data_IF_011342714739
#
_entry.id   IF_011342714739
#
_cell.length_a   1.000
_cell.length_b   1.000
_cell.length_c   1.000
_cell.angle_alpha   90.00
_cell.angle_beta   90.00
_cell.angle_gamma   90.00
#
_symmetry.space_group_name_H-M   'P 1'
#
loop_
_entity.id
_entity.type
_entity.pdbx_description
1 polymer ?
#
# COMPACT_ATOMS: atom_id res chain seq x y z
N UNK A 1 -9.29 4.93 3.60
CA UNK A 1 -8.10 5.55 3.99
C UNK A 1 -6.84 4.42 3.39
N UNK A 2 -5.49 5.30 3.00
CA UNK A 2 -4.70 3.98 2.03
C UNK A 2 -3.15 4.88 3.22
N UNK A 3 -2.56 3.64 3.77
CA UNK A 3 -1.59 3.35 3.95
C UNK A 3 -0.60 2.40 3.78
N UNK A 4 0.60 2.64 3.40
CA UNK A 4 2.10 2.25 3.44
C UNK A 4 2.95 1.66 4.18
N UNK A 5 3.47 0.61 4.17
CA UNK A 5 4.40 0.14 5.45
C UNK A 5 5.31 -1.39 4.70
N UNK A 6 6.43 -0.71 4.60
CA UNK A 6 7.84 -1.75 4.86
C UNK A 6 7.93 -2.59 5.76
N UNK A 7 7.89 -3.67 5.78
CA UNK A 7 7.99 -4.90 7.19
C UNK A 7 9.38 -5.73 6.41
N UNK A 8 10.06 -6.20 7.17
CA UNK A 8 10.56 -6.84 7.53
C UNK A 8 10.26 -8.22 7.34
N UNK A 9 11.26 -9.10 6.86
CA UNK A 9 10.56 -10.72 7.08
C UNK A 9 11.40 -10.82 8.85
N UNK A 10 10.57 -11.46 9.52
CA UNK A 10 10.65 -11.86 10.92
C UNK A 10 10.13 -10.30 11.49
N UNK A 11 9.71 -8.97 10.99
CA UNK A 11 8.98 -8.07 11.96
C UNK A 11 7.45 -8.84 11.46
N UNK A 12 6.73 -8.02 12.59
CA UNK A 12 5.29 -7.83 13.06
C UNK A 12 4.75 -6.09 11.86
N UNK A 13 4.03 -6.15 11.67
CA UNK A 13 3.10 -4.88 11.31
C UNK A 13 1.98 -5.13 12.12
N UNK A 14 1.33 -3.33 12.81
CA UNK A 14 0.07 -3.60 13.94
C UNK A 14 -0.82 -2.31 13.31
N UNK A 15 -2.11 -2.47 12.97
CA UNK A 15 -2.66 -1.76 12.21
C UNK A 15 -2.99 -0.11 13.16
N UNK A 16 -1.80 0.35 13.17
CA UNK A 16 -2.25 1.60 14.08
C UNK A 16 -1.20 2.61 13.52
N UNK A 17 -1.73 4.07 13.35
CA UNK A 17 -1.35 5.36 12.80
C UNK A 17 0.24 5.62 12.52
N UNK A 18 1.31 4.97 13.54
CA UNK A 18 2.29 5.36 14.01
C UNK A 18 3.10 3.93 13.05
N UNK A 19 2.97 2.75 12.55
CA UNK A 19 3.33 1.97 12.15
C UNK A 19 3.26 1.92 10.44
N UNK A 20 2.47 2.95 10.08
CA UNK A 20 2.53 3.40 8.66
C UNK A 20 4.07 4.27 8.21
N UNK A 21 4.62 3.94 7.07
CA UNK A 21 5.68 4.80 6.20
C UNK A 21 4.55 6.17 6.09
N UNK A 22 3.73 5.71 5.21
CA UNK A 22 3.25 6.96 4.97
C UNK A 22 1.37 6.79 5.19
N UNK A 23 0.94 7.62 5.79
CA UNK A 23 -0.88 7.48 5.84
C UNK A 23 -1.65 8.60 5.22
N UNK A 24 -2.36 8.52 4.90
CA UNK A 24 -3.62 9.01 4.23
C UNK A 24 -5.17 8.88 4.42
N UNK A 25 -5.69 9.64 5.09
CA UNK A 25 -6.89 9.53 5.45
C UNK A 25 -7.95 10.13 4.06
N UNK A 26 -8.84 9.19 3.98
CA UNK A 26 -10.07 10.13 3.34
C UNK A 26 -10.99 10.63 3.95
N UNK A 27 -12.13 11.40 3.65
CA UNK A 27 -13.46 11.93 4.54
C UNK A 27 -14.04 11.40 5.23
N UNK A 28 -13.85 10.15 4.95
CA UNK A 28 -14.94 9.18 5.73
C UNK A 28 -14.04 7.88 7.19
N UNK A 29 -12.58 8.58 6.93
CA UNK A 29 -11.79 7.24 7.97
C UNK A 29 -10.86 8.62 8.44
N UNK A 30 -10.51 8.48 9.85
CA UNK A 30 -9.53 8.76 10.95
C UNK A 30 -8.43 7.76 11.72
N UNK A 31 -7.83 8.03 12.22
CA UNK A 31 -6.75 7.99 12.86
C UNK A 31 -7.09 6.85 13.94
N UNK A 32 -8.93 7.21 14.59
CA UNK A 32 -9.82 6.28 15.47
C UNK A 32 -10.39 5.48 14.60
N UNK A 33 -10.54 5.38 13.63
CA UNK A 33 -11.41 4.24 12.89
C UNK A 33 -10.82 2.99 12.73
N UNK A 34 -9.16 2.92 12.98
CA UNK A 34 -8.32 2.02 12.63
C UNK A 34 -8.99 0.39 12.80
N UNK A 35 -9.13 -0.60 11.92
CA UNK A 35 -9.66 -1.90 12.64
C UNK A 35 -8.27 -2.78 13.05
N UNK A 36 -8.15 -2.87 14.48
CA UNK A 36 -6.95 -3.68 15.17
C UNK A 36 -6.44 -4.74 14.14
N UNK A 37 -5.73 -4.81 13.63
CA UNK A 37 -5.24 -6.40 13.43
C UNK A 37 -3.21 -6.43 13.18
N UNK A 38 -2.69 -7.29 13.42
CA UNK A 38 -1.30 -7.68 13.00
C UNK A 38 -0.78 -8.40 12.07
N UNK A 39 0.31 -8.21 11.08
CA UNK A 39 0.64 -8.96 10.25
C UNK A 39 2.18 -9.46 10.54
N UNK A 40 2.36 -10.38 11.09
CA UNK A 40 3.82 -10.76 10.81
C UNK A 40 4.13 -11.69 9.60
N UNK A 41 5.29 -11.03 9.11
CA UNK A 41 5.72 -11.45 7.86
C UNK A 41 6.57 -12.75 7.91
N UNK A 42 6.63 -13.79 7.93
CA UNK A 42 6.76 -15.15 8.42
C UNK A 42 8.34 -15.28 7.32
N UNK A 43 7.54 -15.44 6.15
CA UNK A 43 8.58 -15.69 4.99
C UNK A 43 8.10 -14.94 3.59
N UNK A 44 9.13 -14.29 2.92
CA UNK A 44 8.95 -14.08 1.64
C UNK A 44 9.97 -14.50 0.55
N UNK A 45 9.30 -15.12 -0.66
CA UNK A 45 9.79 -15.66 -1.81
C UNK A 45 9.86 -14.66 -3.05
N UNK A 46 10.59 -14.35 -3.40
CA UNK A 46 10.63 -13.30 -4.72
C UNK A 46 11.11 -14.46 -6.04
N UNK A 47 10.59 -15.06 -6.92
CA UNK A 47 11.06 -15.75 -8.48
C UNK A 47 11.26 -14.65 -9.40
N UNK A 48 12.02 -15.11 -9.78
CA UNK A 48 12.53 -14.09 -11.17
C UNK A 48 12.66 -15.41 -11.85
N UNK A 49 12.92 -14.36 -13.81
CA UNK A 49 13.29 -15.59 -14.68
C UNK A 49 15.02 -14.70 -14.90
N UNK A 50 15.63 -16.42 -15.54
CA UNK A 50 17.16 -16.10 -15.30
C UNK A 50 17.49 -15.64 -16.69
N UNK A 51 16.77 -15.53 -17.56
CA UNK A 51 17.14 -15.13 -18.95
C UNK A 51 16.98 -13.72 -18.87
N UNK A 52 15.61 -13.29 -18.54
CA UNK A 52 14.95 -12.11 -18.93
C UNK A 52 15.06 -10.73 -17.45
N UNK A 53 15.51 -11.43 -16.06
CA UNK A 53 15.14 -10.88 -14.95
C UNK A 53 13.71 -10.35 -14.69
N UNK A 54 12.77 -10.48 -15.59
CA UNK A 54 11.08 -10.67 -15.11
C UNK A 54 10.76 -10.96 -13.88
N UNK A 55 10.16 -10.10 -13.27
CA UNK A 55 9.22 -11.25 -12.02
C UNK A 55 8.25 -11.84 -12.61
N UNK A 56 8.41 -13.96 -11.62
CA UNK A 56 7.29 -14.95 -12.18
C UNK A 56 6.37 -14.78 -10.85
N UNK A 57 7.17 -14.74 -9.49
CA UNK A 57 6.07 -14.63 -8.13
C UNK A 57 6.45 -14.20 -7.49
N UNK A 58 5.67 -13.40 -6.63
CA UNK A 58 5.51 -12.97 -5.37
C UNK A 58 5.18 -13.89 -4.28
N UNK A 59 5.58 -14.07 -3.33
CA UNK A 59 5.01 -14.79 -2.08
C UNK A 59 5.33 -14.53 -0.60
N UNK A 60 4.51 -14.06 -0.18
CA UNK A 60 4.99 -14.24 1.20
C UNK A 60 3.57 -14.72 1.82
N UNK A 61 4.17 -15.71 3.32
CA UNK A 61 3.62 -16.69 4.01
C UNK A 61 3.50 -15.56 5.76
N UNK A 62 2.43 -15.47 5.83
CA UNK A 62 2.28 -14.47 6.89
C UNK A 62 1.27 -15.16 8.35
N UNK A 63 2.15 -14.47 9.29
CA UNK A 63 0.92 -15.10 10.65
C UNK A 63 0.06 -13.97 11.14
N UNK A 64 -1.47 -14.05 10.63
CA UNK A 64 -2.16 -12.65 10.78
C UNK A 64 -3.04 -13.00 12.52
N UNK A 65 -3.23 -11.72 13.23
CA UNK A 65 -3.86 -11.57 14.01
C UNK A 65 -5.27 -10.55 13.91
N UNK A 66 -6.16 -11.02 14.25
CA UNK A 66 -7.62 -10.51 14.07
C UNK A 66 -8.23 -10.55 14.74
N UNK A 67 -8.62 -9.96 16.13
CA UNK A 67 -9.59 -9.91 16.75
C UNK A 67 -9.11 -11.45 17.57
N UNK A 68 -8.03 -11.20 18.17
CA UNK A 68 -7.96 -12.42 19.15
C UNK A 68 -7.45 -13.73 18.36
N UNK A 69 -7.95 -13.35 17.48
CA UNK A 69 -7.85 -15.00 16.03
C UNK A 69 -6.10 -15.04 15.56
N UNK A 70 -5.74 -16.00 15.72
CA UNK A 70 -4.33 -16.34 14.92
C UNK A 70 -4.62 -17.15 13.90
N UNK A 71 -3.82 -17.55 12.59
CA UNK A 71 -4.33 -17.54 11.16
C UNK A 71 -2.78 -17.35 10.63
N UNK A 72 -2.34 -18.81 10.11
CA UNK A 72 -1.78 -18.57 8.63
C UNK A 72 -2.02 -18.46 7.16
N UNK A 73 -1.29 -17.50 6.53
CA UNK A 73 -2.04 -16.79 5.23
C UNK A 73 -1.14 -16.74 4.17
N UNK A 74 -1.61 -16.69 3.02
CA UNK A 74 -0.50 -16.23 1.83
C UNK A 74 -1.04 -14.95 1.08
N UNK A 75 0.05 -14.21 1.34
CA UNK A 75 -0.60 -12.85 0.41
C UNK A 75 0.60 -12.92 -0.75
N UNK A 76 -0.41 -12.84 -2.11
CA UNK A 76 0.52 -12.53 -3.22
C UNK A 76 -0.29 -11.38 -4.04
N UNK A 77 0.56 -10.74 -4.85
CA UNK A 77 -0.04 -9.52 -5.78
C UNK A 77 -1.61 -9.73 -5.73
N UNK A 78 -1.93 -10.24 -6.35
CA UNK A 78 -2.91 -10.40 -6.77
C UNK A 78 -3.99 -11.48 -5.75
N UNK A 79 -3.94 -11.50 -4.84
CA UNK A 79 -4.05 -12.09 -3.59
C UNK A 79 -4.16 -11.90 -2.12
N UNK A 80 -4.76 -10.75 -2.08
CA UNK A 80 -5.12 -9.98 -1.10
C UNK A 80 -5.22 -10.55 0.21
N UNK A 81 -4.82 -9.67 1.60
CA UNK A 81 -5.50 -10.37 3.00
C UNK A 81 -6.90 -9.26 2.65
N UNK A 82 -7.56 -9.92 3.43
CA UNK A 82 -9.03 -8.98 4.16
C UNK A 82 -9.90 -8.91 4.78
N UNK A 83 -9.59 -8.01 5.43
CA UNK A 83 -10.01 -8.00 6.89
C UNK A 83 -11.27 -6.64 7.40
N UNK A 84 -12.81 -7.28 7.08
CA UNK A 84 -14.04 -6.61 7.01
C UNK A 84 -13.67 -4.86 5.48
N UNK A 85 -13.88 -4.22 6.02
CA UNK A 85 -13.62 -3.20 4.74
C UNK A 85 -12.21 -2.82 4.41
N UNK A 86 -11.07 -3.53 5.04
CA UNK A 86 -10.01 -3.30 5.09
C UNK A 86 -9.21 -4.34 3.93
N UNK A 87 -8.13 -4.01 2.88
CA UNK A 87 -7.54 -4.74 2.46
C UNK A 87 -5.86 -4.59 2.00
N UNK A 88 -5.55 -5.56 2.11
CA UNK A 88 -3.91 -5.30 2.54
C UNK A 88 -3.18 -6.01 1.14
N UNK A 89 -2.14 -5.45 0.55
CA UNK A 89 -2.01 -5.74 -0.61
C UNK A 89 -0.16 -5.91 -0.53
N UNK A 90 0.32 -6.98 -1.19
CA UNK A 90 1.61 -6.79 -1.43
C UNK A 90 1.84 -6.07 -2.89
N UNK A 91 2.83 -4.64 -2.59
CA UNK A 91 3.01 -4.00 -3.68
C UNK A 91 4.31 -3.96 -4.17
N UNK A 92 5.18 -4.21 -3.51
CA UNK A 92 6.46 -3.72 -3.56
C UNK A 92 7.24 -5.29 -2.92
N UNK A 93 8.55 -5.18 -2.76
CA UNK A 93 9.54 -5.83 -2.12
C UNK A 93 11.03 -5.22 -2.20
N UNK A 94 12.30 -5.33 -1.30
CA UNK A 94 13.22 -5.08 -1.32
C UNK A 94 14.18 -6.10 -0.35
N UNK A 95 15.39 -5.16 0.01
CA UNK A 95 16.07 -5.78 0.45
C UNK A 95 17.00 -4.60 2.12
N UNK A 96 16.81 -5.44 2.89
CA UNK A 96 17.68 -4.62 4.14
C UNK A 96 18.86 -5.49 4.48
N UNK A 97 19.98 -4.29 4.11
CA UNK A 97 20.95 -4.91 5.04
C UNK A 97 21.23 -5.13 6.64
N UNK A 98 21.03 -6.30 7.07
CA UNK A 98 21.36 -6.22 9.03
C UNK A 98 22.72 -5.83 8.87
N UNK A 99 22.70 -4.37 9.58
CA UNK A 99 23.83 -3.89 10.10
C UNK A 99 24.24 -3.68 11.51
N UNK A 100 25.39 -4.37 11.71
CA UNK A 100 26.06 -3.61 13.46
C UNK A 100 27.24 -3.07 12.96
N UNK A 101 27.17 -1.29 13.62
CA UNK A 101 27.63 -0.29 13.84
C UNK A 101 28.33 -0.45 14.98
N UNK A 102 29.70 -0.22 15.19
CA UNK A 102 30.28 -0.29 15.98
C UNK A 102 31.39 1.35 16.45
N UNK A 103 30.75 1.59 17.40
CA UNK A 103 31.87 3.03 18.27
C UNK A 103 33.62 2.37 17.76
N UNK A 104 34.17 3.94 18.20
CA UNK A 104 35.66 3.79 18.08
C UNK A 104 36.44 2.73 19.57
N UNK A 105 35.22 2.94 20.05
CA UNK A 105 35.24 1.92 21.48
C UNK A 105 35.07 0.30 21.30
N UNK A 106 34.38 0.22 20.30
CA UNK A 106 34.21 -0.97 20.07
C UNK A 106 32.60 -1.28 20.33
N UNK A 107 32.05 -0.87 21.07
CA UNK A 107 30.39 -0.96 21.73
C UNK A 107 29.38 -0.52 20.48
N UNK A 108 28.63 -1.26 20.27
CA UNK A 108 27.29 -1.42 19.48
C UNK A 108 26.76 -0.42 19.57
N UNK A 109 26.63 0.46 18.55
CA UNK A 109 26.07 1.98 17.67
C UNK A 109 24.52 1.65 17.64
N UNK A 110 24.76 1.05 16.73
CA UNK A 110 23.50 0.62 15.87
C UNK A 110 23.63 -0.98 15.46
N UNK A 111 22.12 -1.71 15.71
CA UNK A 111 21.99 -3.24 15.53
C UNK A 111 21.04 -2.97 15.00
N UNK A 112 20.70 -4.16 13.54
CA UNK A 112 19.66 -4.28 13.27
C UNK A 112 19.36 -4.21 11.13
N UNK A 113 18.44 -4.40 11.19
CA UNK A 113 17.62 -4.73 9.51
C UNK A 113 17.52 -2.78 9.31
N UNK A 114 18.41 -2.14 7.83
CA UNK A 114 17.71 -1.03 7.85
C UNK A 114 17.46 -1.10 6.01
N UNK A 115 15.75 -1.01 5.56
CA UNK A 115 15.77 -0.75 4.37
C UNK A 115 16.03 0.14 3.21
N UNK A 116 16.51 -0.79 2.53
CA UNK A 116 16.89 0.20 0.92
C UNK A 116 15.92 -0.20 0.05
N UNK A 117 15.90 0.93 -0.45
CA UNK A 117 14.39 1.43 -1.41
C UNK A 117 15.39 1.26 -2.76
N UNK A 118 14.72 -0.21 -3.88
CA UNK A 118 15.44 -0.59 -4.87
C UNK A 118 15.02 0.97 -6.02
N UNK A 119 15.79 1.38 -6.95
CA UNK A 119 15.71 2.47 -7.97
C UNK A 119 15.69 1.64 -9.63
N UNK A 120 15.47 0.26 -9.64
CA UNK A 120 15.53 -0.28 -10.42
C UNK A 120 14.83 -2.01 -10.78
N UNK A 121 14.42 -2.46 -11.89
CA UNK A 121 14.15 -3.72 -11.84
C UNK A 121 14.71 -4.79 -11.31
N UNK A 122 15.94 -4.46 -11.21
CA UNK A 122 17.38 -5.80 -10.99
C UNK A 122 17.18 -5.53 -8.80
N UNK A 123 17.01 -4.61 -8.19
CA UNK A 123 16.71 -4.59 -6.86
C UNK A 123 17.79 -3.88 -6.75
N UNK A 124 18.67 -3.42 -7.86
CA UNK A 124 19.79 -1.78 -7.03
C UNK A 124 18.95 -1.00 -6.11
N UNK A 125 19.16 -0.62 -5.11
CA UNK A 125 18.67 0.11 -4.05
C UNK A 125 19.85 1.05 -3.60
N UNK A 126 19.15 1.98 -2.48
CA UNK A 126 20.04 3.31 -2.07
C UNK A 126 19.41 3.34 -0.86
N UNK A 127 20.11 3.79 0.06
CA UNK A 127 19.54 3.85 1.39
C UNK A 127 20.80 4.84 2.61
N UNK A 128 19.97 4.99 3.76
CA UNK A 128 20.81 5.47 4.47
C UNK A 128 20.95 5.19 5.65
N UNK A 129 21.95 4.90 6.61
CA UNK A 129 21.95 4.15 7.88
C UNK A 129 22.63 5.33 8.36
N UNK A 130 21.90 6.11 9.57
CA UNK A 130 21.88 6.92 10.66
C UNK A 130 22.17 6.31 12.25
N UNK A 131 23.37 6.59 11.93
CA UNK A 131 23.91 5.93 13.99
C UNK A 131 24.23 7.02 14.75
N UNK A 132 23.13 8.10 15.20
CA UNK A 132 23.14 8.97 16.32
C UNK A 132 23.69 8.17 17.63
N UNK A 133 23.87 7.71 17.85
CA UNK A 133 24.75 6.86 19.50
C UNK A 133 25.76 6.87 19.23
N UNK A 134 26.45 6.93 18.00
CA UNK A 134 27.93 7.10 17.86
C UNK A 134 28.33 7.87 18.01
N UNK A 135 30.39 8.37 18.94
CA UNK A 135 30.53 9.90 19.06
C UNK A 135 31.61 9.72 18.70
N UNK A 136 31.89 10.46 17.50
CA UNK A 136 30.55 11.52 17.21
C UNK A 136 29.68 10.93 16.57
N UNK A 137 28.65 11.72 15.88
CA UNK A 137 27.36 10.95 15.07
C UNK A 137 28.17 10.01 13.50
N UNK A 138 27.47 8.94 13.27
CA UNK A 138 27.61 8.56 11.74
C UNK A 138 26.66 8.37 11.13
N UNK A 139 26.99 8.52 9.77
CA UNK A 139 25.85 8.44 8.63
C UNK A 139 26.93 7.77 7.72
N UNK A 140 25.78 6.68 7.23
CA UNK A 140 26.09 6.03 5.76
C UNK A 140 25.38 6.73 4.77
N UNK A 141 25.62 6.82 3.34
CA UNK A 141 24.54 6.88 2.07
C UNK A 141 24.73 5.99 1.55
N UNK A 142 24.68 4.59 1.28
CA UNK A 142 24.77 3.85 0.24
C UNK A 142 23.91 3.19 -0.63
N UNK A 143 24.55 2.05 -0.95
CA UNK A 143 23.91 1.90 -2.23
C UNK A 143 23.79 0.09 -2.57
N UNK A 144 22.93 -1.05 -2.42
CA UNK A 144 22.92 -2.30 -2.44
C UNK A 144 22.75 -2.67 -3.61
N UNK A 145 23.66 -3.73 -3.81
CA UNK A 145 23.81 -4.99 -5.15
C UNK A 145 22.98 -5.93 -4.60
N UNK A 146 21.82 -6.89 -4.99
CA UNK A 146 21.83 -8.57 -4.97
C UNK A 146 22.87 -8.97 -5.78
N UNK A 147 22.80 -8.80 -7.17
CA UNK A 147 23.84 -9.57 -7.74
C UNK A 147 24.97 -8.46 -8.02
N UNK A 148 26.12 -7.89 -7.55
CA UNK A 148 27.00 -7.16 -7.94
C UNK A 148 27.71 -7.52 -9.01
N UNK A 149 27.78 -6.79 -9.71
CA UNK A 149 28.53 -6.56 -10.93
C UNK A 149 29.17 -5.28 -11.14
N UNK A 150 30.41 -4.63 -12.48
CA UNK A 150 30.62 -3.59 -12.27
C UNK A 150 30.89 -3.16 -14.02
N UNK A 151 30.60 -2.17 -14.00
CA UNK A 151 30.82 -1.60 -15.29
C UNK A 151 31.99 -0.89 -15.49
N UNK A 152 32.67 -0.58 -16.45
CA UNK A 152 33.51 1.00 -16.73
C UNK A 152 32.89 2.42 -16.16
N UNK A 153 31.42 2.39 -16.97
CA UNK A 153 30.31 3.62 -17.07
C UNK A 153 29.71 4.20 -16.15
N UNK A 154 29.33 3.04 -14.80
CA UNK A 154 28.66 2.96 -13.90
C UNK A 154 28.93 2.36 -12.84
N UNK A 155 29.89 1.96 -12.50
CA UNK A 155 30.59 1.68 -11.22
C UNK A 155 29.79 0.19 -10.71
N UNK A 156 29.17 0.33 -9.52
CA UNK A 156 28.08 -1.03 -9.27
C UNK A 156 27.33 -0.98 -9.61
N UNK A 157 26.72 -2.51 -10.51
CA UNK A 157 25.76 -2.30 -10.73
C UNK A 157 24.76 -3.80 -10.30
N UNK A 158 23.69 -3.88 -10.24
CA UNK A 158 22.91 -4.76 -10.21
C UNK A 158 22.33 -5.64 -11.74
N UNK A 159 23.16 -6.87 -11.14
CA UNK A 159 22.50 -7.63 -12.73
C UNK A 159 21.65 -8.92 -12.36
N UNK A 160 20.92 -8.77 -11.22
CA UNK A 160 20.14 -10.04 -10.94
C UNK A 160 19.28 -9.52 -9.59
N UNK A 161 18.02 -9.40 -9.66
CA UNK A 161 17.00 -9.23 -8.32
C UNK A 161 17.58 -10.36 -6.87
N UNK A 162 17.96 -11.48 -7.77
CA UNK A 162 18.44 -12.55 -5.87
C UNK A 162 19.70 -12.19 -5.99
N UNK A 163 19.71 -12.57 -4.32
CA UNK A 163 20.92 -12.32 -3.68
C UNK A 163 22.34 -13.69 -4.00
N UNK A 164 23.02 -13.24 -5.07
CA UNK A 164 23.87 -14.28 -5.74
C UNK A 164 25.15 -13.45 -5.21
N UNK A 165 25.28 -12.60 -5.52
CA UNK A 165 26.73 -12.09 -4.99
C UNK A 165 26.20 -10.51 -4.34
N UNK A 166 25.31 -10.51 -3.00
CA UNK A 166 24.92 -9.36 -2.50
C UNK A 166 26.52 -8.54 -2.17
N UNK A 167 26.66 -6.92 -1.91
CA UNK A 167 26.96 -6.06 -1.79
C UNK A 167 26.62 -4.99 -1.34
N UNK A 168 27.12 -4.28 -0.73
CA UNK A 168 26.33 -3.42 -0.07
C UNK A 168 28.03 -2.38 0.10
N UNK A 169 27.73 -1.06 -0.75
CA UNK A 169 28.93 -0.12 -0.69
C UNK A 169 28.61 1.41 -0.33
N UNK A 170 29.08 2.04 0.65
CA UNK A 170 28.97 3.58 1.39
C UNK A 170 30.16 4.09 1.29
N UNK A 171 29.50 5.55 1.66
CA UNK A 171 30.20 6.84 1.90
C UNK A 171 30.05 6.93 3.26
N UNK A 172 31.40 7.11 4.02
CA UNK A 172 31.31 7.20 5.66
C UNK A 172 31.19 8.91 5.22
N UNK A 173 30.34 9.62 6.71
CA UNK A 173 29.70 10.51 6.72
C UNK A 173 30.16 11.19 8.45
N UNK A 174 30.35 12.15 9.04
CA UNK A 174 30.37 12.28 10.52
C UNK A 174 29.92 14.14 10.13
N UNK A 175 29.26 14.19 11.73
CA UNK A 175 28.89 15.31 11.94
C UNK A 175 27.11 15.14 12.65
N UNK A 176 26.42 16.35 13.17
CA UNK A 176 25.07 16.04 13.30
C UNK A 176 24.43 15.51 12.36
N UNK A 177 23.88 14.81 12.71
CA UNK A 177 22.50 14.07 11.24
C UNK A 177 21.35 14.71 11.61
N UNK A 178 20.81 15.72 12.10
CA UNK A 178 20.12 16.68 12.12
C UNK A 178 18.79 15.89 12.73
N UNK A 179 19.00 14.63 13.52
CA UNK A 179 17.88 13.97 13.83
C UNK A 179 16.95 14.36 15.58
N UNK A 180 17.88 15.42 16.29
CA UNK A 180 17.68 15.94 17.29
C UNK A 180 17.08 17.34 17.53
N UNK A 181 16.97 18.02 15.95
CA UNK A 181 16.15 19.07 15.55
C UNK A 181 14.48 19.52 15.73
N UNK A 182 14.31 18.23 15.44
CA UNK A 182 12.44 18.12 15.64
C UNK A 182 11.93 18.52 14.26
N UNK A 183 12.48 18.25 13.10
CA UNK A 183 12.32 18.78 12.18
C UNK A 183 12.37 17.32 11.03
N UNK A 184 10.90 16.77 10.86
CA UNK A 184 10.81 15.50 10.07
C UNK A 184 11.75 15.51 8.69
N UNK A 185 12.61 14.37 8.83
CA UNK A 185 13.33 13.86 7.97
C UNK A 185 13.67 12.71 7.10
N UNK A 186 13.94 12.48 5.80
CA UNK A 186 14.15 11.54 4.98
C UNK A 186 14.41 10.26 5.54
N UNK A 187 14.27 9.04 6.61
CA UNK A 187 14.56 7.88 6.95
C UNK A 187 15.62 7.03 5.87
N UNK A 188 15.53 7.61 4.60
CA UNK A 188 15.88 6.47 3.36
C UNK A 188 17.19 7.63 3.47
N UNK A 189 17.30 8.70 3.36
CA UNK A 189 18.39 9.67 2.78
C UNK A 189 18.99 10.27 3.87
N UNK A 190 20.15 10.91 3.87
CA UNK A 190 20.95 11.66 4.77
C UNK A 190 21.35 12.92 3.86
N UNK A 191 20.99 14.05 4.80
CA UNK A 191 21.93 15.27 3.92
C UNK A 191 23.07 15.49 4.32
N UNK A 192 24.05 15.57 3.65
CA UNK A 192 25.35 15.19 3.65
C UNK A 192 26.20 16.67 3.49
N UNK A 193 25.16 17.58 3.09
CA UNK A 193 25.62 19.47 3.04
C UNK A 193 26.44 19.97 4.65
N UNK A 194 26.71 19.50 5.51
CA UNK A 194 27.04 20.55 6.95
C UNK A 194 27.81 19.30 7.34
N UNK A 195 27.96 17.69 6.57
CA UNK A 195 28.73 16.76 7.08
C UNK A 195 30.08 16.17 6.46
N UNK A 196 31.08 16.46 7.47
CA UNK A 196 32.46 15.79 6.84
C UNK A 196 32.72 14.05 6.36
N UNK A 197 32.95 14.05 5.22
CA UNK A 197 33.42 12.53 4.10
C UNK A 197 34.55 11.95 5.31
N UNK A 198 34.16 11.18 5.64
CA UNK A 198 35.24 10.41 6.52
C UNK A 198 35.99 9.68 5.46
N UNK A 199 35.08 8.48 4.73
CA UNK A 199 35.81 7.50 3.50
C UNK A 199 34.58 7.01 2.70
N UNK A 200 34.99 5.93 1.75
CA UNK A 200 34.05 4.80 0.74
C UNK A 200 34.22 3.60 1.37
N UNK A 201 33.57 2.90 1.73
CA UNK A 201 33.74 1.33 2.06
C UNK A 201 33.26 0.53 1.11
N UNK A 202 32.98 -0.48 0.92
CA UNK A 202 32.08 -2.15 0.44
C UNK A 202 32.65 -2.71 1.28
N UNK A 203 31.12 -3.99 1.48
CA UNK A 203 31.09 -5.46 2.11
C UNK A 203 30.26 -5.98 2.33
N UNK A 204 30.62 -7.41 1.92
CA UNK A 204 29.61 -8.49 1.34
C UNK A 204 29.23 -8.62 2.61
N UNK A 205 28.36 -9.29 2.73
CA UNK A 205 27.74 -10.41 4.16
C UNK A 205 28.77 -10.96 4.61
N UNK A 206 28.90 -10.81 6.09
CA UNK A 206 30.31 -11.34 6.86
C UNK A 206 31.31 -10.58 6.81
N UNK A 207 31.62 -9.55 5.89
CA UNK A 207 32.43 -8.76 6.21
C UNK A 207 32.32 -7.41 7.22
N UNK A 208 32.79 -6.91 7.53
CA UNK A 208 33.70 -6.07 8.24
C UNK A 208 34.41 -4.65 7.76
N UNK A 209 34.27 -3.55 7.96
CA UNK A 209 35.25 -2.39 7.10
C UNK A 209 35.44 -1.46 8.18
N UNK A 210 36.56 -1.34 8.63
CA UNK A 210 36.77 -0.62 9.75
C UNK A 210 37.21 0.75 9.63
N UNK A 211 36.78 2.12 10.12
CA UNK A 211 37.07 3.31 9.73
C UNK A 211 37.75 4.02 11.20
N UNK A 212 38.49 5.74 10.97
CA UNK A 212 38.89 6.22 12.19
C UNK A 212 37.85 5.97 13.28
N UNK A 213 36.48 6.17 13.43
CA UNK A 213 35.59 6.71 14.10
C UNK A 213 34.86 5.47 14.46
N UNK A 214 35.28 4.10 14.03
CA UNK A 214 34.34 2.90 14.20
C UNK A 214 34.47 1.82 13.29
N UNK A 215 33.32 0.87 13.05
CA UNK A 215 33.74 -0.22 12.20
C UNK A 215 32.44 -0.65 11.69
N UNK A 216 31.70 -0.87 10.70
CA UNK A 216 30.90 -1.37 10.11
C UNK A 216 30.60 -2.70 9.88
N UNK A 217 30.13 -3.81 10.19
CA UNK A 217 29.44 -5.07 9.33
C UNK A 217 28.21 -5.15 9.24
N UNK A 218 28.29 -5.90 8.15
CA UNK A 218 27.01 -6.75 7.05
C UNK A 218 26.81 -7.95 7.67
N UNK A 219 26.05 -8.20 8.75
CA UNK A 219 25.72 -9.58 9.15
C UNK A 219 25.25 -10.13 8.16
N UNK A 220 23.96 -10.12 7.31
CA UNK A 220 23.35 -10.73 6.70
C UNK A 220 22.59 -9.70 5.73
N UNK A 221 21.28 -10.19 5.02
CA UNK A 221 20.59 -9.69 4.01
C UNK A 221 18.76 -10.39 4.42
N UNK A 222 18.53 -9.35 4.51
CA UNK A 222 16.78 -9.84 4.77
C UNK A 222 16.14 -9.16 3.81
N UNK A 223 15.04 -10.02 2.97
CA UNK A 223 13.96 -9.37 2.23
C UNK A 223 13.16 -8.32 3.34
N UNK A 224 12.38 -7.56 2.52
CA UNK A 224 11.54 -7.04 3.36
C UNK A 224 10.18 -6.80 1.74
N UNK A 225 8.76 -6.57 2.41
CA UNK A 225 7.87 -6.40 1.29
C UNK A 225 7.28 -5.08 1.70
N UNK A 226 6.68 -4.33 1.07
CA UNK A 226 5.84 -3.22 1.26
C UNK A 226 4.21 -3.78 1.18
N UNK A 227 3.48 -3.54 2.21
CA UNK A 227 2.27 -3.56 2.76
C UNK A 227 1.41 -2.13 2.39
N UNK A 228 0.74 -2.17 1.41
CA UNK A 228 -0.73 -1.50 1.48
C UNK A 228 -1.93 -1.31 1.69
N UNK A 229 -2.43 -0.99 2.73
CA UNK A 229 -3.47 -0.81 3.85
C UNK A 229 -4.51 -0.20 2.89
N UNK A 230 -5.78 -0.61 2.33
CA UNK A 230 -6.44 -0.09 1.78
C UNK A 230 -8.13 0.11 2.52
N UNK A 231 -8.40 1.06 3.14
CA UNK A 231 -9.50 0.64 3.63
C UNK A 231 -10.83 1.90 3.00
N UNK A 232 -11.92 1.20 2.42
CA UNK A 232 -12.99 1.62 1.69
C UNK A 232 -14.62 1.37 2.30
N UNK A 233 -14.46 2.30 3.24
CA UNK A 233 -15.96 1.99 3.96
C UNK A 233 -17.14 2.85 3.24
N UNK A 234 -16.83 3.65 1.59
CA UNK A 234 -17.91 4.08 0.89
C UNK A 234 -18.39 3.30 0.14
N UNK A 235 -17.93 1.80 -0.01
CA UNK A 235 -18.11 0.99 -1.09
C UNK A 235 -20.09 0.57 -0.93
N UNK A 236 -19.77 0.42 0.52
CA UNK A 236 -21.01 0.04 0.83
C UNK A 236 -22.39 1.11 0.36
N UNK A 237 -21.98 2.45 0.82
CA UNK A 237 -23.35 3.38 0.65
C UNK A 237 -22.77 3.47 -1.22
N UNK A 238 -22.08 3.53 -1.91
CA UNK A 238 -22.20 3.47 -3.00
C UNK A 238 -22.76 2.19 -4.05
N UNK A 239 -22.99 1.23 -3.16
CA UNK A 239 -23.91 -0.02 -3.67
C UNK A 239 -25.11 0.17 -3.35
N UNK A 240 -25.72 1.11 -2.10
CA UNK A 240 -26.76 1.14 -1.81
C UNK A 240 -27.61 2.47 -2.55
N UNK A 241 -26.24 3.31 -3.07
CA UNK A 241 -26.66 4.45 -3.72
C UNK A 241 -26.76 4.34 -5.76
N UNK A 242 -25.98 3.12 -5.78
CA UNK A 242 -26.09 2.37 -7.49
C UNK A 242 -28.07 1.57 -7.34
N UNK A 243 -28.00 0.68 -6.28
CA UNK A 243 -29.51 0.37 -6.10
C UNK A 243 -30.98 1.24 -6.50
N UNK A 244 -30.63 2.57 -5.90
CA UNK A 244 -31.53 3.57 -5.37
C UNK A 244 -31.59 4.23 -7.00
N UNK A 245 -30.79 4.39 -7.35
CA UNK A 245 -30.80 4.82 -8.89
C UNK A 245 -31.38 3.99 -9.78
N UNK A 246 -30.77 2.77 -9.84
CA UNK A 246 -31.58 1.47 -10.66
C UNK A 246 -32.70 1.60 -10.28
N UNK A 247 -33.51 1.65 -9.04
CA UNK A 247 -34.69 1.21 -8.80
C UNK A 247 -35.45 2.70 -9.27
N UNK A 248 -34.87 3.41 -8.86
CA UNK A 248 -35.69 5.27 -9.39
C UNK A 248 -35.53 5.30 -10.68
N UNK A 249 -34.85 4.71 -11.43
CA UNK A 249 -34.95 4.67 -13.02
C UNK A 249 -35.73 3.59 -13.86
N UNK A 250 -35.82 2.31 -13.00
CA UNK A 250 -37.22 1.70 -13.16
C UNK A 250 -38.36 2.29 -13.19
N UNK A 251 -39.02 2.77 -11.72
CA UNK A 251 -39.70 3.28 -11.06
C UNK A 251 -40.70 4.22 -12.84
N UNK A 252 -39.25 5.07 -12.92
CA UNK A 252 -39.50 6.73 -13.89
C UNK A 252 -39.72 6.01 -15.42
N UNK A 253 -39.15 5.29 -15.81
CA UNK A 253 -39.34 4.26 -16.90
C UNK A 253 -41.06 2.88 -17.05
N UNK A 254 -41.29 2.36 -16.23
CA UNK A 254 -42.47 1.45 -15.85
C UNK A 254 -43.61 2.32 -15.28
N UNK A 255 -43.40 3.83 -14.30
CA UNK A 255 -44.30 4.90 -14.08
C UNK A 255 -45.34 5.13 -15.08
N UNK A 256 -46.49 4.54 -15.55
CA UNK A 256 -47.27 4.94 -16.35
C UNK A 256 -47.88 6.37 -15.78
N UNK A 257 -47.43 7.45 -16.75
CA UNK A 257 -47.60 8.74 -16.50
C UNK A 257 -49.02 8.93 -16.73
N UNK A 258 -50.05 8.27 -16.70
CA UNK A 258 -51.46 8.87 -17.49
C UNK A 258 -52.08 10.01 -17.29
N UNK A 259 -52.44 11.14 -17.80
CA UNK A 259 -53.47 11.68 -17.80
C UNK A 259 -54.79 12.17 -17.79
N UNK A 260 -55.67 11.98 -17.43
CA UNK A 260 -57.28 11.67 -17.81
C UNK A 260 -57.51 12.89 -17.64
N UNK A 261 -58.91 13.19 -18.49
CA UNK A 261 -59.56 14.43 -18.25
C UNK A 261 -60.72 14.02 -18.64
N UNK A 262 -61.49 14.90 -17.31
CA UNK A 262 -63.29 14.38 -17.23
C UNK A 262 -63.76 16.20 -17.68
N UNK A 263 -64.71 15.94 -18.54
CA UNK A 263 -65.89 16.83 -18.70
C UNK A 263 -67.31 16.86 -18.69
N UNK A 264 -67.98 17.78 -17.72
CA UNK A 264 -69.06 17.61 -17.48
C UNK A 264 -69.87 18.81 -18.18
N UNK A 265 -70.99 18.20 -18.98
CA UNK A 265 -71.93 19.20 -20.02
C UNK A 265 -72.99 19.12 -19.35
N UNK A 266 -74.16 19.56 -20.25
CA UNK A 266 -75.57 19.37 -20.13
C UNK A 266 -75.68 18.31 -20.64
N UNK A 267 -75.02 17.64 -21.84
CA UNK A 267 -75.37 16.34 -22.27
C UNK A 267 -75.01 15.10 -22.02
N UNK A 268 -74.01 15.43 -20.85
CA UNK A 268 -73.41 13.79 -20.48
C UNK A 268 -71.85 14.43 -20.00
N UNK A 269 -71.30 13.13 -19.44
CA UNK A 269 -69.81 13.31 -19.04
C UNK A 269 -68.29 12.47 -20.31
N UNK A 270 -68.10 13.55 -20.94
CA UNK A 270 -66.46 13.10 -21.34
C UNK A 270 -65.72 13.04 -20.95
N UNK A 271 -64.37 11.29 -21.27
CA UNK A 271 -63.70 11.52 -20.76
C UNK A 271 -62.49 10.83 -21.65
N UNK A 272 -61.27 11.35 -21.41
CA UNK A 272 -60.41 11.56 -22.31
C UNK A 272 -59.03 11.05 -21.30
N UNK A 273 -57.83 10.52 -22.10
CA UNK A 273 -57.11 10.14 -21.78
C UNK A 273 -55.90 9.99 -22.03
N UNK A 274 -54.92 10.70 -21.85
CA UNK A 274 -53.54 10.59 -23.11
C UNK A 274 -52.21 9.87 -22.01
N UNK A 275 -51.54 8.78 -22.50
CA UNK A 275 -50.44 7.85 -21.83
C UNK A 275 -49.41 8.41 -22.61
N UNK A 276 -48.09 8.69 -22.07
CA UNK A 276 -47.35 8.89 -22.64
C UNK A 276 -46.74 7.84 -23.53
N UNK A 277 -46.34 7.74 -24.32
CA UNK A 277 -45.36 6.42 -25.94
C UNK A 277 -47.10 5.98 -25.76
N UNK A 278 -48.53 5.76 -25.88
CA UNK A 278 -48.93 5.07 -26.57
C UNK A 278 -48.85 4.00 -25.87
N UNK A 279 -48.55 4.15 -24.50
CA UNK A 279 -48.96 2.65 -23.60
C UNK A 279 -50.33 1.90 -24.05
N UNK A 280 -49.77 0.33 -23.95
CA UNK A 280 -50.69 -0.58 -24.24
C UNK A 280 -52.15 -0.91 -23.42
N UNK A 281 -53.74 -0.69 -23.26
CA UNK A 281 -54.46 -1.26 -22.73
C UNK A 281 -54.97 0.11 -21.97
N UNK A 282 -54.39 1.66 -22.43
CA UNK A 282 -55.20 2.76 -21.78
C UNK A 282 -56.73 2.97 -22.26
N UNK A 283 -56.83 2.34 -23.40
CA UNK A 283 -58.41 2.24 -23.88
C UNK A 283 -59.45 1.49 -23.47
N UNK A 284 -58.56 0.00 -22.67
CA UNK A 284 -59.54 -1.10 -21.61
C UNK A 284 -60.08 -0.59 -20.62
N UNK A 285 -58.70 1.14 -19.72
CA UNK A 285 -58.66 0.87 -18.64
C UNK A 285 -59.98 2.38 -18.72
N UNK A 286 -59.82 2.99 -19.64
CA UNK A 286 -60.96 4.08 -19.73
C UNK A 286 -61.84 3.52 -19.37
N UNK A 287 -62.31 2.23 -20.50
CA UNK A 287 -63.97 1.32 -20.51
C UNK A 287 -64.03 1.30 -19.08
N UNK A 288 -63.38 0.26 -18.29
CA UNK A 288 -63.11 0.32 -16.95
C UNK A 288 -63.41 1.67 -16.17
N UNK A 289 -63.13 2.46 -16.14
CA UNK A 289 -63.22 3.51 -15.52
C UNK A 289 -64.78 4.12 -15.75
N UNK A 290 -65.14 4.69 -17.20
CA UNK A 290 -66.37 4.49 -17.45
C UNK A 290 -67.58 3.88 -17.06
N UNK A 291 -67.49 2.34 -16.99
CA UNK A 291 -68.12 1.73 -16.84
C UNK A 291 -68.27 1.52 -15.05
N UNK A 292 -67.33 1.48 -14.43
CA UNK A 292 -67.33 1.96 -13.14
C UNK A 292 -68.30 3.32 -12.63
N UNK A 293 -68.06 3.92 -13.10
CA UNK A 293 -68.87 5.55 -13.45
C UNK A 293 -70.15 5.36 -13.21
N UNK A 294 -70.84 4.64 -14.17
CA UNK A 294 -71.96 4.40 -14.97
C UNK A 294 -72.54 3.43 -13.85
N UNK A 295 -71.70 2.76 -12.91
CA UNK A 295 -72.72 1.45 -11.74
C UNK A 295 -73.04 0.52 -12.54
N UNK A 296 -72.09 0.24 -13.31
CA UNK A 296 -72.01 -1.35 -14.28
C UNK A 296 -71.38 -2.19 -13.64
N UNK A 297 -70.95 -2.74 -12.70
CA UNK A 297 -70.03 -3.80 -12.49
C UNK A 297 -70.06 -5.19 -13.24
#
# INVERSE_FOLDING_TARGET
>A
MKGEAIVNVGERFINLPTSYDTLTFGKLTSENSLSPFEIKVDKFVAQYDPKTNAPKDYTAWVTVTDNGKTSKEIIKVNKPLTFGNTRVYLQANGYSPVVTVRDSEGNVALQGPVPFLPQDGNLRSIGAIKVPDAQPQVGFVGSFMPTNSRTPAQGAISIFPELLDPKLLFSIWKGDLGLDSGIPQSVYRLDTSKLTKVGLGSIKPGETFTYPEGSITLETVVPWINLQVVEDPGKKYALIGGILAVLGLLSSLYGRRRRIWIRVTTHGVEVAGLAKNGAPGLQTEIQNFVTAIKGEN
#
